data_IF_021261926049
#
_entry.id   IF_021261926049
#
_cell.length_a   1.000
_cell.length_b   1.000
_cell.length_c   1.000
_cell.angle_alpha   90.00
_cell.angle_beta   90.00
_cell.angle_gamma   90.00
#
_symmetry.space_group_name_H-M   'P 1'
#
loop_
_entity.id
_entity.type
_entity.pdbx_description
1 polymer ?
#
# COMPACT_ATOMS: atom_id res chain seq x y z
N UNK A 1 -31.17 14.70 11.52
CA UNK A 1 -31.31 13.75 12.27
C UNK A 1 -31.33 14.66 13.70
N UNK A 2 -30.80 15.18 14.12
CA UNK A 2 -30.34 16.27 15.54
C UNK A 2 -31.56 16.99 15.67
N UNK A 3 -31.78 18.04 14.61
CA UNK A 3 -33.29 18.75 14.82
C UNK A 3 -34.39 17.69 15.21
N UNK A 4 -34.01 16.65 14.63
CA UNK A 4 -36.06 15.77 14.90
C UNK A 4 -35.89 14.80 16.21
N UNK A 5 -34.59 14.48 16.66
CA UNK A 5 -34.19 14.03 17.64
C UNK A 5 -34.83 15.68 19.00
N UNK A 6 -34.50 16.43 18.97
CA UNK A 6 -34.48 17.58 19.70
C UNK A 6 -36.02 17.93 19.90
N UNK A 7 -36.89 18.12 18.44
CA UNK A 7 -38.12 18.24 18.48
C UNK A 7 -39.05 16.80 19.62
N UNK A 8 -38.47 15.76 19.10
CA UNK A 8 -39.12 14.45 19.94
C UNK A 8 -38.81 14.84 21.48
N UNK A 9 -37.87 15.52 22.12
CA UNK A 9 -37.86 15.28 23.24
C UNK A 9 -38.82 15.28 24.54
N UNK A 10 -39.90 15.83 23.79
CA UNK A 10 -41.18 15.95 24.58
C UNK A 10 -42.19 14.62 24.31
N UNK A 11 -41.67 13.61 23.46
CA UNK A 11 -42.11 12.09 23.53
C UNK A 11 -41.39 11.05 23.80
N UNK A 12 -40.45 11.41 23.29
CA UNK A 12 -38.94 10.09 24.09
C UNK A 12 -38.94 10.04 25.32
N UNK A 13 -38.95 11.03 26.60
CA UNK A 13 -38.28 11.64 27.87
C UNK A 13 -36.78 12.03 27.58
N UNK A 14 -36.42 12.29 26.63
CA UNK A 14 -34.66 12.74 26.47
C UNK A 14 -34.68 13.55 26.95
N UNK A 15 -33.52 13.75 27.48
CA UNK A 15 -32.76 15.30 28.06
C UNK A 15 -32.41 16.15 26.80
N UNK A 16 -32.93 17.53 26.82
CA UNK A 16 -32.40 18.34 25.81
C UNK A 16 -30.78 18.35 25.43
N UNK A 17 -30.31 18.17 24.48
CA UNK A 17 -28.83 18.01 23.97
C UNK A 17 -28.58 16.29 23.86
N UNK A 18 -29.45 15.35 24.35
CA UNK A 18 -28.89 13.97 24.69
C UNK A 18 -28.99 13.64 23.02
N UNK A 19 -30.20 14.09 22.27
CA UNK A 19 -29.93 13.72 20.79
C UNK A 19 -28.43 14.27 19.84
N UNK A 20 -28.32 15.50 20.36
CA UNK A 20 -26.92 15.73 19.61
C UNK A 20 -25.65 15.21 19.98
N UNK A 21 -25.78 14.64 21.29
CA UNK A 21 -24.65 14.11 21.60
C UNK A 21 -24.38 12.53 20.99
N UNK A 22 -25.63 12.09 20.84
CA UNK A 22 -25.87 10.78 20.34
C UNK A 22 -25.44 11.02 18.89
N UNK A 23 -25.98 11.61 18.15
CA UNK A 23 -26.02 12.45 16.60
C UNK A 23 -24.02 12.31 16.35
N UNK A 24 -23.81 13.15 17.18
CA UNK A 24 -22.39 13.35 17.34
C UNK A 24 -21.27 12.53 17.65
N UNK A 25 -21.52 11.40 18.79
CA UNK A 25 -20.96 10.09 18.78
C UNK A 25 -21.27 9.29 17.79
N UNK A 26 -22.09 9.29 16.95
CA UNK A 26 -22.54 8.21 16.08
C UNK A 26 -21.70 8.65 14.70
N UNK A 27 -21.97 10.08 14.54
CA UNK A 27 -20.82 10.82 13.45
C UNK A 27 -19.86 10.46 13.61
N UNK A 28 -18.40 10.50 14.68
CA UNK A 28 -17.43 10.38 15.21
C UNK A 28 -17.12 9.44 14.89
N UNK A 29 -17.90 7.89 15.52
CA UNK A 29 -17.53 6.44 15.14
C UNK A 29 -17.42 6.20 13.45
N UNK A 30 -18.48 7.11 12.89
CA UNK A 30 -18.59 6.75 11.60
C UNK A 30 -17.38 7.54 10.48
N UNK A 31 -16.75 8.08 11.08
CA UNK A 31 -15.36 8.96 10.95
C UNK A 31 -14.26 8.34 11.19
N UNK A 32 -14.06 7.68 12.45
CA UNK A 32 -12.98 6.89 12.43
C UNK A 32 -12.96 5.64 11.74
N UNK A 33 -14.19 4.62 11.63
CA UNK A 33 -14.43 3.61 10.38
C UNK A 33 -14.35 3.69 9.02
N UNK A 34 -15.21 5.52 8.80
CA UNK A 34 -15.03 5.53 7.33
C UNK A 34 -14.49 6.62 6.96
N UNK A 35 -13.66 7.16 7.95
CA UNK A 35 -12.96 8.48 7.10
C UNK A 35 -12.26 8.21 5.85
N UNK A 36 -12.41 9.67 5.28
CA UNK A 36 -11.67 9.37 3.66
C UNK A 36 -10.25 9.33 3.50
N UNK A 37 -9.88 9.35 4.48
CA UNK A 37 -8.04 8.62 4.93
C UNK A 37 -8.73 6.92 5.30
N UNK A 38 -9.17 6.19 5.81
CA UNK A 38 -9.23 4.87 5.61
C UNK A 38 -9.55 4.20 4.57
N UNK A 39 -11.08 5.08 3.88
CA UNK A 39 -11.23 4.47 2.20
C UNK A 39 -10.09 4.60 1.34
N UNK A 40 -9.21 5.93 1.44
CA UNK A 40 -8.17 5.36 0.42
C UNK A 40 -6.76 4.92 0.82
N UNK A 41 -6.78 4.68 2.09
CA UNK A 41 -5.54 3.70 2.53
C UNK A 41 -6.18 2.26 2.00
N UNK A 42 -7.23 1.77 2.21
CA UNK A 42 -7.61 0.79 1.57
C UNK A 42 -7.72 0.45 0.31
N UNK A 43 -8.14 1.18 -0.33
CA UNK A 43 -7.99 1.35 -2.21
C UNK A 43 -6.29 1.44 -2.40
N UNK A 44 -5.63 1.96 -1.76
CA UNK A 44 -4.11 1.46 -2.01
C UNK A 44 -3.84 0.57 -1.74
N UNK A 45 -4.08 -0.59 -0.86
CA UNK A 45 -3.74 -1.62 0.29
C UNK A 45 -4.59 -2.82 -1.28
N UNK A 46 -5.31 -2.76 -1.04
CA UNK A 46 -6.14 -3.40 -1.89
C UNK A 46 -5.64 -3.27 -3.81
N UNK A 47 -5.67 -2.25 -4.00
CA UNK A 47 -5.16 -2.06 -6.00
C UNK A 47 -3.26 -2.22 -5.68
N UNK A 48 -2.63 -2.26 -4.60
CA UNK A 48 -1.22 -3.00 -4.43
C UNK A 48 -1.00 -4.62 -4.48
N UNK A 49 -1.92 -5.45 -3.73
CA UNK A 49 -2.56 -6.69 -3.97
C UNK A 49 -2.85 -7.29 -4.91
N UNK A 50 -4.25 -6.37 -5.56
CA UNK A 50 -4.71 -6.87 -7.25
C UNK A 50 -3.53 -6.67 -7.88
N UNK A 51 -2.28 -5.48 -7.76
CA UNK A 51 -1.61 -5.29 -8.96
C UNK A 51 -0.53 -6.57 -9.20
N UNK A 52 -0.01 -6.94 -7.60
CA UNK A 52 1.05 -8.04 -7.75
C UNK A 52 0.32 -8.93 -8.05
N UNK A 53 -1.25 -9.66 -7.43
CA UNK A 53 -1.29 -10.80 -7.74
C UNK A 53 -2.04 -11.33 -9.71
N UNK A 54 -2.39 -10.03 -10.21
CA UNK A 54 -2.64 -10.06 -11.61
C UNK A 54 -1.33 -10.47 -12.52
N UNK A 55 -0.03 -9.15 -11.95
CA UNK A 55 1.18 -9.57 -12.88
C UNK A 55 2.24 -10.05 -12.68
N UNK A 56 2.55 -10.65 -11.44
CA UNK A 56 3.62 -11.32 -10.64
C UNK A 56 4.08 -12.21 -11.73
N UNK A 57 3.26 -12.86 -12.61
CA UNK A 57 4.55 -13.79 -13.81
C UNK A 57 4.34 -13.49 -14.82
N UNK A 58 3.67 -11.82 -15.14
CA UNK A 58 3.58 -11.32 -16.58
C UNK A 58 4.87 -9.90 -16.75
N UNK A 59 5.03 -9.54 -15.48
CA UNK A 59 5.25 -7.99 -15.55
C UNK A 59 6.50 -7.85 -14.70
N UNK A 60 6.75 -8.92 -13.80
CA UNK A 60 8.15 -8.77 -12.83
C UNK A 60 9.27 -9.65 -13.67
N UNK A 61 10.60 -9.47 -13.70
CA UNK A 61 11.21 -10.18 -14.12
C UNK A 61 12.04 -10.82 -12.84
N UNK A 62 12.08 -12.03 -13.12
CA UNK A 62 12.85 -12.26 -11.96
C UNK A 62 14.11 -12.40 -11.45
N UNK A 63 14.63 -12.65 -10.67
CA UNK A 63 16.05 -11.74 -9.94
C UNK A 63 16.77 -12.34 -9.12
N UNK A 64 18.03 -12.45 -9.02
CA UNK A 64 19.02 -13.18 -8.32
C UNK A 64 20.20 -12.79 -7.47
N UNK A 65 20.50 -12.24 -5.98
CA UNK A 65 21.11 -11.58 -5.68
C UNK A 65 22.52 -12.36 -6.09
N UNK A 66 23.72 -11.55 -6.57
CA UNK A 66 25.07 -12.25 -6.73
C UNK A 66 25.66 -11.97 -4.93
N UNK A 67 26.41 -13.26 -5.20
CA UNK A 67 27.07 -13.91 -3.23
C UNK A 67 28.09 -12.41 -3.21
N UNK A 68 28.76 -12.11 -4.63
CA UNK A 68 29.98 -11.57 -4.38
C UNK A 68 30.16 -10.05 -3.96
N UNK A 69 29.07 -9.04 -4.55
CA UNK A 69 28.69 -7.31 -4.49
C UNK A 69 27.86 -7.25 -4.33
N UNK A 70 26.43 -7.61 -4.18
CA UNK A 70 25.35 -7.06 -3.49
C UNK A 70 24.74 -6.38 -5.19
N UNK A 71 24.82 -7.08 -6.34
CA UNK A 71 24.61 -6.69 -7.26
C UNK A 71 23.56 -7.75 -7.92
N UNK A 72 22.55 -7.36 -8.48
CA UNK A 72 21.04 -8.07 -8.92
C UNK A 72 21.85 -8.36 -10.44
N UNK A 73 22.11 -9.97 -10.82
CA UNK A 73 21.52 -10.70 -12.20
C UNK A 73 20.25 -10.75 -12.49
N UNK A 74 19.91 -10.40 -13.40
CA UNK A 74 18.83 -10.49 -13.71
C UNK A 74 18.77 -11.81 -14.93
N UNK A 75 17.87 -12.67 -14.37
CA UNK A 75 17.82 -13.82 -15.04
C UNK A 75 17.02 -13.44 -16.57
N UNK A 76 17.38 -13.35 -17.55
CA UNK A 76 16.83 -13.05 -18.85
C UNK A 76 16.04 -13.79 -19.62
N UNK A 77 15.33 -15.12 -19.08
CA UNK A 77 14.87 -15.67 -19.54
C UNK A 77 13.47 -15.53 -20.69
N UNK A 78 12.69 -14.85 -20.46
CA UNK A 78 11.94 -13.79 -21.26
C UNK A 78 11.70 -12.50 -21.59
N UNK A 79 11.38 -11.87 -22.84
CA UNK A 79 11.99 -10.62 -22.69
C UNK A 79 10.21 -10.36 -22.41
N UNK A 80 10.14 -9.24 -21.20
CA UNK A 80 8.78 -8.80 -20.72
C UNK A 80 8.93 -7.43 -21.61
N UNK A 81 7.83 -7.41 -22.42
CA UNK A 81 7.17 -6.13 -22.84
C UNK A 81 7.05 -4.45 -22.16
N UNK A 82 6.49 -5.14 -21.11
CA UNK A 82 5.85 -4.22 -19.83
C UNK A 82 6.39 -4.62 -18.36
N UNK A 83 7.49 -4.25 -18.23
CA UNK A 83 8.28 -4.56 -17.23
C UNK A 83 7.60 -3.47 -16.04
N UNK A 84 7.29 -4.04 -15.32
CA UNK A 84 7.01 -3.55 -14.08
C UNK A 84 7.97 -3.16 -12.97
N UNK A 85 8.48 -4.23 -13.30
CA UNK A 85 9.90 -4.45 -11.87
C UNK A 85 10.25 -5.65 -11.69
N UNK A 86 11.02 -5.88 -11.18
CA UNK A 86 12.36 -7.37 -10.64
C UNK A 86 11.26 -8.06 -9.30
N UNK A 87 11.36 -9.61 -9.58
CA UNK A 87 10.80 -10.23 -8.32
C UNK A 87 12.28 -10.55 -7.61
N UNK A 88 12.50 -10.46 -6.56
CA UNK A 88 13.47 -11.09 -5.44
C UNK A 88 12.93 -12.32 -4.79
N UNK A 89 13.32 -13.44 -4.98
CA UNK A 89 12.95 -14.78 -3.86
C UNK A 89 14.54 -15.28 -3.19
N UNK A 90 13.82 -15.64 -1.74
CA UNK A 90 14.58 -16.19 -1.10
C UNK A 90 16.11 -15.44 -0.67
N UNK A 91 15.69 -13.93 -0.18
CA UNK A 91 16.50 -12.80 0.43
C UNK A 91 16.03 -12.41 1.73
N UNK A 92 14.83 -13.24 2.40
CA UNK A 92 14.50 -12.85 3.69
C UNK A 92 13.77 -14.25 4.40
N UNK A 93 14.09 -14.21 5.43
CA UNK A 93 14.06 -15.25 6.32
C UNK A 93 12.77 -15.99 6.54
N UNK A 94 11.50 -15.03 6.48
CA UNK A 94 10.34 -15.60 6.29
C UNK A 94 9.47 -16.12 5.04
N UNK A 95 11.15 -16.06 3.97
CA UNK A 95 10.84 -16.94 2.49
C UNK A 95 9.52 -15.84 1.65
N UNK A 96 8.96 -14.94 2.23
CA UNK A 96 7.81 -13.90 1.57
C UNK A 96 8.64 -13.38 -0.05
N UNK A 97 8.94 -13.36 -0.78
CA UNK A 97 8.78 -12.25 -2.15
C UNK A 97 9.31 -11.33 -2.15
N UNK A 98 9.96 -10.71 -2.33
CA UNK A 98 10.30 -9.09 -2.58
C UNK A 98 9.82 -8.73 -4.09
N UNK A 99 8.75 -8.10 -4.53
CA UNK A 99 8.58 -7.07 -5.40
C UNK A 99 8.66 -5.88 -5.62
N UNK A 100 9.93 -5.38 -6.34
CA UNK A 100 10.54 -3.97 -6.58
C UNK A 100 10.48 -3.41 -7.85
N UNK A 101 9.22 -2.67 -7.05
CA UNK A 101 8.04 -2.19 -8.47
C UNK A 101 9.13 -0.58 -9.21
N UNK A 102 9.11 -0.49 -10.35
CA UNK A 102 9.39 0.82 -11.24
C UNK A 102 8.42 1.78 -10.48
N UNK A 103 8.96 3.32 -10.31
CA UNK A 103 8.11 4.16 -9.14
C UNK A 103 7.49 4.75 -10.11
N UNK A 104 7.88 5.25 -11.41
CA UNK A 104 6.24 5.34 -12.43
C UNK A 104 5.26 4.27 -12.57
N UNK A 105 5.36 3.36 -12.48
CA UNK A 105 4.30 2.12 -12.58
C UNK A 105 3.66 2.11 -11.34
N UNK A 106 4.46 2.54 -10.28
CA UNK A 106 3.57 2.61 -9.06
C UNK A 106 3.11 3.37 -8.86
N UNK A 107 3.10 4.63 -9.34
CA UNK A 107 2.30 6.39 -9.46
C UNK A 107 1.34 5.86 -10.08
N UNK A 108 1.37 5.39 -11.10
CA UNK A 108 0.29 5.17 -12.59
C UNK A 108 -0.58 4.58 -12.38
N UNK A 109 -0.35 3.12 -11.67
CA UNK A 109 -0.74 1.71 -12.17
C UNK A 109 -1.54 1.17 -10.68
N UNK A 110 -0.87 1.87 -9.55
CA UNK A 110 -1.37 1.40 -8.21
C UNK A 110 -1.87 2.57 -7.50
N UNK A 111 -0.95 3.93 -7.50
CA UNK A 111 -1.39 4.87 -6.76
C UNK A 111 -2.83 5.45 -7.73
N UNK A 112 -2.57 5.41 -8.92
CA UNK A 112 -3.81 6.40 -9.57
C UNK A 112 -4.25 8.11 -9.37
N UNK A 113 -3.52 8.48 -9.02
CA UNK A 113 -3.32 10.16 -8.55
C UNK A 113 -3.80 10.42 -7.19
N UNK A 114 -3.03 9.31 -6.43
CA UNK A 114 -3.28 9.31 -5.27
C UNK A 114 -2.06 9.50 -4.98
N UNK A 115 -1.63 10.98 -3.28
CA UNK A 115 -0.33 11.47 -3.16
C UNK A 115 0.26 10.23 -2.56
N UNK A 116 1.71 9.84 -3.48
CA UNK A 116 2.90 8.88 -2.56
C UNK A 116 2.88 8.31 -1.61
N UNK A 117 3.66 9.88 -0.99
CA UNK A 117 3.53 9.81 0.76
C UNK A 117 2.73 9.19 1.39
N UNK A 118 1.23 9.45 1.12
CA UNK A 118 -0.01 8.77 1.83
C UNK A 118 0.05 7.44 1.05
N UNK A 119 -0.54 7.37 0.23
CA UNK A 119 0.01 6.05 -0.42
C UNK A 119 1.21 5.08 0.27
N UNK A 120 2.35 5.25 0.34
CA UNK A 120 3.45 4.32 1.21
C UNK A 120 3.25 4.51 2.62
N UNK A 121 2.79 5.49 2.78
CA UNK A 121 2.62 5.09 4.36
C UNK A 121 1.18 4.47 4.92
N UNK A 122 -0.19 4.42 3.90
CA UNK A 122 -0.71 3.37 3.75
C UNK A 122 0.01 1.76 3.99
N UNK A 123 0.74 1.49 2.99
CA UNK A 123 1.31 0.26 2.45
C UNK A 123 2.03 0.20 3.57
N UNK A 124 2.76 1.03 4.83
CA UNK A 124 3.97 0.77 5.43
C UNK A 124 3.34 -0.08 6.73
N UNK A 125 2.02 1.03 7.31
CA UNK A 125 0.94 0.53 8.08
C UNK A 125 0.63 -0.75 7.82
N UNK A 126 -0.08 -1.31 6.93
CA UNK A 126 -0.04 -2.61 6.42
C UNK A 126 0.81 -3.62 6.39
N UNK A 127 2.08 -3.11 6.39
CA UNK A 127 3.37 -3.83 6.46
C UNK A 127 3.95 -4.63 5.17
N UNK A 128 2.76 -4.24 4.21
CA UNK A 128 2.98 -4.77 2.93
C UNK A 128 4.48 -3.88 2.24
N UNK A 129 4.69 -2.68 2.82
CA UNK A 129 5.89 -1.83 2.37
C UNK A 129 7.47 -2.44 3.12
N UNK A 130 8.34 -2.41 2.08
CA UNK A 130 9.88 -2.42 3.02
C UNK A 130 10.44 -0.58 3.00
N UNK A 131 10.55 -0.12 3.73
CA UNK A 131 11.24 1.02 4.03
C UNK A 131 12.73 0.54 3.78
N UNK A 132 13.41 1.54 3.63
CA UNK A 132 15.31 1.94 3.18
C UNK A 132 15.37 3.04 4.01
N UNK A 133 15.11 3.05 5.75
CA UNK A 133 15.52 4.35 6.21
C UNK A 133 14.98 5.86 6.28
N UNK A 134 15.67 6.29 7.26
CA UNK A 134 15.00 7.53 7.62
C UNK A 134 15.10 8.73 6.29
N UNK A 135 15.39 9.22 5.58
CA UNK A 135 16.08 9.98 4.41
C UNK A 135 15.31 9.77 3.22
N UNK A 136 14.60 8.48 2.79
CA UNK A 136 14.22 7.92 1.74
C UNK A 136 13.19 6.72 2.03
N UNK A 137 12.52 6.96 2.92
CA UNK A 137 11.80 5.66 3.67
C UNK A 137 11.00 5.09 2.06
N UNK A 138 10.20 5.78 1.40
CA UNK A 138 9.58 5.14 0.03
C UNK A 138 10.52 4.55 -0.83
N UNK A 139 11.60 4.77 -0.95
CA UNK A 139 12.42 4.08 -2.33
C UNK A 139 13.26 3.49 -1.57
N UNK A 140 14.28 2.45 -2.34
CA UNK A 140 15.79 1.64 -2.13
C UNK A 140 16.24 1.61 -3.38
N UNK A 141 17.52 2.06 -3.32
CA UNK A 141 18.15 2.31 -4.34
C UNK A 141 19.14 0.87 -4.37
N UNK A 142 19.10 0.56 -5.33
CA UNK A 142 19.34 -0.96 -5.99
C UNK A 142 19.75 -0.90 -7.01
N UNK A 143 21.11 -1.47 -7.11
CA UNK A 143 21.97 -1.49 -8.32
C UNK A 143 21.76 -3.04 -9.55
N UNK A 144 21.07 -2.73 -10.50
CA UNK A 144 20.49 -3.58 -11.29
C UNK A 144 21.28 -3.56 -12.95
N UNK A 145 22.25 -4.55 -12.70
CA UNK A 145 23.07 -4.56 -14.37
C UNK A 145 24.38 -3.75 -13.73
N UNK A 146 24.91 -3.45 -12.51
CA UNK A 146 25.84 -2.03 -12.21
C UNK A 146 25.32 -0.91 -12.13
N UNK A 147 24.00 -0.82 -12.58
CA UNK A 147 23.59 0.60 -12.76
C UNK A 147 22.81 1.05 -11.43
N UNK A 148 22.40 2.10 -10.69
CA UNK A 148 22.12 2.66 -9.38
C UNK A 148 20.40 2.78 -10.12
N UNK A 149 19.53 2.34 -9.34
CA UNK A 149 18.40 2.46 -9.75
C UNK A 149 17.07 2.39 -8.67
N UNK A 150 16.21 3.12 -8.48
CA UNK A 150 14.83 3.36 -7.42
C UNK A 150 13.88 2.75 -7.16
N UNK A 151 14.18 1.88 -6.26
CA UNK A 151 12.64 1.20 -6.78
C UNK A 151 11.42 1.16 -5.24
N UNK A 152 10.42 1.19 -5.14
CA UNK A 152 9.31 0.69 -4.60
C UNK A 152 9.09 -0.62 -3.75
N UNK A 153 9.48 -1.37 -2.55
CA UNK A 153 9.92 -2.52 -2.32
C UNK A 153 8.58 -3.02 -1.73
N UNK A 154 7.67 -3.71 -2.42
CA UNK A 154 6.25 -4.27 -1.53
C UNK A 154 6.58 -6.04 -1.43
N UNK A 155 6.27 -6.29 0.13
CA UNK A 155 5.58 -8.13 -0.16
C UNK A 155 4.69 -8.36 -0.21
N UNK A 156 4.65 -9.64 -1.10
CA UNK A 156 3.69 -10.60 -1.27
C UNK A 156 3.06 -11.11 -0.14
N UNK A 157 2.11 -10.21 0.70
CA UNK A 157 1.62 -11.34 1.86
C UNK A 157 0.37 -11.93 1.48
N UNK A 158 -0.15 -12.05 0.09
CA UNK A 158 -0.99 -13.34 0.26
C UNK A 158 -1.63 -14.25 1.45
N UNK A 159 -2.57 -14.02 2.14
CA UNK A 159 -2.51 -15.35 3.03
C UNK A 159 -2.92 -16.28 2.27
N UNK A 160 -2.24 -17.36 3.04
CA UNK A 160 -2.91 -19.16 1.98
C UNK A 160 -4.05 -19.46 2.95
#
# INVERSE_FOLDING_TARGET
>A
LDAAGELATGITGWTTGESHAATQRAFDDWLQDFGLDNREKYQVISRARDFIQRHALSRFQPYTYGRQNGDMDVNYGARITSLAGYLVRGRRDDGLPEYHIIPSVFDEEILCGINRNFGCQALKEAGILIHAGDKNWTTKTIKVNGIQQRFIVLLDQSEE
#
